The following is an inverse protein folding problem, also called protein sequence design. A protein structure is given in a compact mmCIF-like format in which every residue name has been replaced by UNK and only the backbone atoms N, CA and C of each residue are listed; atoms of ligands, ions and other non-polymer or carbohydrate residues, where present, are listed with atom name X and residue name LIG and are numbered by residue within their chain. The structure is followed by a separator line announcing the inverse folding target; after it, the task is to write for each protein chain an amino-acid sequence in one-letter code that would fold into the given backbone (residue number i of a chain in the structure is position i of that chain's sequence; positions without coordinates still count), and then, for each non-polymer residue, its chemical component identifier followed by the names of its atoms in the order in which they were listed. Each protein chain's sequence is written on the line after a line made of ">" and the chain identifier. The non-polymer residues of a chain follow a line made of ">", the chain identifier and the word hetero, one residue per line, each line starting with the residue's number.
data_IF_475434218344
#
_entry.id   IF_475434218344
#
_cell.length_a   1.000
_cell.length_b   1.000
_cell.length_c   1.000
_cell.angle_alpha   90.00
_cell.angle_beta   90.00
_cell.angle_gamma   90.00
#
_symmetry.space_group_name_H-M   'P 1'
#
loop_
_entity.id
_entity.type
_entity.pdbx_description
1 polymer ?
#
# COMPACT_ATOMS: atom_id res chain seq x y z
N UNK A 1 -70.37 32.30 16.81
CA UNK A 1 -70.73 34.28 17.00
C UNK A 1 -69.92 35.03 17.87
N UNK A 2 -70.29 36.14 17.03
CA UNK A 2 -68.84 37.13 16.97
C UNK A 2 -68.85 38.05 18.30
N UNK A 3 -67.50 38.79 17.89
CA UNK A 3 -67.05 39.84 18.70
C UNK A 3 -67.62 40.92 19.19
N UNK A 4 -67.01 41.95 20.21
CA UNK A 4 -66.52 42.96 19.20
C UNK A 4 -65.24 43.49 20.16
N UNK A 5 -64.16 44.15 19.59
CA UNK A 5 -63.59 45.45 19.24
C UNK A 5 -63.42 46.70 20.41
N UNK A 6 -62.40 47.23 20.01
CA UNK A 6 -61.65 48.42 20.94
C UNK A 6 -62.10 49.25 20.67
N UNK A 7 -61.34 50.50 21.63
CA UNK A 7 -61.35 51.80 21.27
C UNK A 7 -60.08 52.47 21.69
N UNK A 8 -58.87 53.38 20.98
CA UNK A 8 -58.61 54.49 20.90
C UNK A 8 -56.99 54.04 20.32
N UNK A 9 -56.45 55.54 20.17
CA UNK A 9 -56.75 56.36 19.28
C UNK A 9 -55.97 57.35 18.63
N UNK A 10 -55.99 57.67 17.28
CA UNK A 10 -55.21 58.76 16.35
C UNK A 10 -53.71 58.88 16.43
N UNK A 11 -52.59 59.19 15.61
CA UNK A 11 -53.02 60.11 14.21
C UNK A 11 -52.25 59.68 13.53
N UNK A 12 -52.90 60.04 11.71
CA UNK A 12 -52.39 60.18 10.45
C UNK A 12 -50.67 61.10 10.76
N UNK A 13 -50.08 60.69 10.09
CA UNK A 13 -49.34 61.75 8.44
C UNK A 13 -48.23 60.73 7.79
N UNK A 14 -48.30 61.19 6.01
CA UNK A 14 -47.90 60.23 4.89
C UNK A 14 -46.58 60.66 4.91
N UNK A 15 -45.94 60.18 3.71
CA UNK A 15 -45.43 59.06 3.30
C UNK A 15 -43.70 59.65 3.17
N UNK A 16 -42.64 58.53 3.63
CA UNK A 16 -41.60 58.81 3.32
C UNK A 16 -40.97 57.93 2.13
N UNK A 17 -40.75 59.18 1.08
CA UNK A 17 -39.68 58.75 -0.41
C UNK A 17 -38.54 59.62 -0.01
N UNK A 18 -37.54 58.48 -0.21
CA UNK A 18 -36.56 59.62 -0.03
C UNK A 18 -35.41 58.87 -1.43
N UNK A 19 -34.97 60.15 -1.86
CA UNK A 19 -34.29 60.47 -3.50
C UNK A 19 -32.75 60.34 -3.33
N UNK A 20 -32.34 59.88 -4.63
CA UNK A 20 -31.27 59.24 -5.30
C UNK A 20 -30.28 60.53 -4.97
N UNK A 21 -28.87 59.89 -5.14
CA UNK A 21 -27.60 60.69 -5.34
C UNK A 21 -26.84 61.56 -4.98
N UNK A 22 -25.21 61.01 -4.46
CA UNK A 22 -24.42 61.91 -4.97
C UNK A 22 -23.04 62.33 -3.83
N UNK A 23 -21.77 61.55 -4.02
CA UNK A 23 -20.24 61.90 -4.46
C UNK A 23 -20.01 62.77 -2.84
N UNK A 24 -19.21 61.67 -2.58
CA UNK A 24 -17.54 61.93 -2.85
C UNK A 24 -16.63 61.28 -1.94
N UNK A 25 -15.74 60.74 -2.98
CA UNK A 25 -14.77 60.17 -2.49
C UNK A 25 -13.08 60.65 -1.96
N UNK A 26 -12.48 59.94 -1.08
CA UNK A 26 -11.04 60.35 -1.72
C UNK A 26 -10.37 59.00 -1.38
N UNK A 27 -9.64 58.76 -2.65
CA UNK A 27 -8.62 57.83 -3.27
C UNK A 27 -7.48 57.58 -2.12
N UNK A 28 -7.03 56.23 -1.13
CA UNK A 28 -5.95 56.28 -0.93
C UNK A 28 -6.05 54.89 -1.20
N UNK A 29 -5.43 54.04 -1.77
CA UNK A 29 -4.00 53.01 -2.55
C UNK A 29 -4.50 51.89 -2.29
N UNK A 30 -5.15 50.98 -3.11
CA UNK A 30 -5.00 49.44 -3.21
C UNK A 30 -3.53 49.36 -3.78
N UNK A 31 -2.39 49.13 -3.54
CA UNK A 31 -1.45 48.08 -3.52
C UNK A 31 -0.56 47.64 -2.26
N UNK A 32 -0.63 46.67 -1.52
CA UNK A 32 0.48 46.37 -0.61
C UNK A 32 -0.13 44.56 -0.01
N UNK A 33 -0.33 44.03 -0.94
CA UNK A 33 -0.42 42.20 -0.70
C UNK A 33 0.06 41.51 -1.84
N UNK A 34 1.17 41.70 -2.73
CA UNK A 34 1.59 40.73 -4.02
C UNK A 34 3.08 40.94 -3.48
N UNK A 35 3.83 41.10 -2.64
CA UNK A 35 5.08 40.57 -2.97
C UNK A 35 5.52 39.75 -1.51
N UNK A 36 4.97 38.53 -1.46
CA UNK A 36 5.86 37.68 -0.49
C UNK A 36 6.99 36.51 -1.32
N UNK A 37 6.08 36.08 -2.77
CA UNK A 37 7.05 35.15 -3.43
C UNK A 37 8.15 35.96 -4.55
N UNK A 38 9.46 36.78 -3.64
CA UNK A 38 10.27 36.88 -4.35
C UNK A 38 11.38 37.05 -3.58
N UNK A 39 11.94 36.42 -2.45
CA UNK A 39 12.89 36.50 -1.28
C UNK A 39 13.10 35.07 -0.88
N UNK A 40 13.25 34.07 -1.43
CA UNK A 40 13.89 32.88 -1.54
C UNK A 40 14.62 32.54 -2.88
N UNK A 41 14.54 33.18 -3.74
CA UNK A 41 14.68 32.69 -5.04
C UNK A 41 16.38 33.70 -5.28
N UNK A 42 16.60 34.21 -4.57
CA UNK A 42 18.05 35.14 -4.74
C UNK A 42 19.03 34.24 -3.52
N UNK A 43 18.78 33.58 -3.16
CA UNK A 43 19.76 32.64 -2.56
C UNK A 43 20.79 31.59 -3.29
N UNK A 44 20.40 31.35 -4.16
CA UNK A 44 20.80 29.90 -5.01
C UNK A 44 21.54 30.25 -6.01
N UNK A 45 21.87 31.42 -6.20
CA UNK A 45 22.36 32.01 -7.90
C UNK A 45 23.57 33.29 -7.35
N UNK A 46 24.43 32.65 -6.24
CA UNK A 46 25.19 33.65 -5.62
C UNK A 46 26.68 32.98 -4.96
N UNK A 47 26.68 31.87 -5.11
CA UNK A 47 28.00 30.97 -4.67
C UNK A 47 29.10 30.08 -6.25
N UNK A 48 28.86 30.75 -7.40
CA UNK A 48 30.27 30.63 -7.84
C UNK A 48 30.91 31.88 -8.66
N UNK A 49 32.29 31.62 -8.64
CA UNK A 49 32.99 32.25 -9.30
C UNK A 49 33.98 33.50 -8.49
N UNK A 50 34.80 33.50 -8.53
CA UNK A 50 36.08 33.97 -8.32
C UNK A 50 37.16 33.71 -7.13
N UNK A 51 38.41 33.45 -7.34
CA UNK A 51 39.21 32.96 -7.98
C UNK A 51 40.73 32.45 -7.85
N UNK A 52 41.08 31.93 -8.91
CA UNK A 52 42.39 31.34 -9.07
C UNK A 52 43.69 32.22 -8.47
N UNK A 53 44.63 31.55 -7.51
CA UNK A 53 46.04 31.26 -7.72
C UNK A 53 46.78 30.37 -6.83
N UNK A 54 47.67 29.83 -7.62
CA UNK A 54 48.95 28.96 -7.13
C UNK A 54 49.15 27.86 -6.06
N UNK A 55 49.58 26.88 -6.85
CA UNK A 55 50.24 26.13 -5.93
C UNK A 55 51.62 26.29 -5.26
N UNK A 56 52.08 25.89 -4.45
CA UNK A 56 53.59 24.25 -4.59
C UNK A 56 53.33 23.33 -3.98
N UNK A 57 53.48 22.22 -4.25
CA UNK A 57 54.73 20.95 -3.63
C UNK A 57 54.56 20.68 -2.50
N UNK A 58 54.81 19.22 -2.13
CA UNK A 58 55.43 19.21 -0.64
C UNK A 58 55.04 18.39 -0.30
N UNK A 59 55.49 16.38 0.33
CA UNK A 59 55.55 15.76 0.57
C UNK A 59 55.30 15.91 2.34
N UNK A 60 54.53 14.80 2.94
CA UNK A 60 55.50 14.47 4.62
C UNK A 60 54.22 13.71 4.89
N UNK A 61 55.10 12.43 4.73
CA UNK A 61 55.04 11.28 5.98
C UNK A 61 55.03 11.43 7.60
N UNK A 62 54.04 10.86 8.36
CA UNK A 62 54.55 10.44 9.56
C UNK A 62 53.44 9.88 9.74
N UNK A 63 53.15 7.51 10.36
CA UNK A 63 53.97 7.47 11.49
C UNK A 63 52.77 7.81 12.92
N UNK A 64 52.38 7.10 13.21
CA UNK A 64 52.03 7.22 14.75
C UNK A 64 50.71 6.16 15.35
N UNK A 65 52.07 5.06 15.39
CA UNK A 65 51.21 3.75 15.91
C UNK A 65 51.55 4.26 17.80
N UNK A 66 50.43 3.69 18.19
CA UNK A 66 50.16 3.24 19.93
C UNK A 66 49.26 2.57 20.22
N UNK A 67 49.22 1.35 20.31
CA UNK A 67 49.38 0.50 21.58
C UNK A 67 47.94 0.69 21.92
N UNK A 68 47.28 -0.26 22.83
CA UNK A 68 47.46 -1.77 23.35
C UNK A 68 46.62 -1.91 24.17
N UNK A 69 45.40 -3.08 24.01
CA UNK A 69 45.40 -3.84 25.41
C UNK A 69 44.24 -4.98 24.80
N UNK A 70 45.19 -6.04 24.90
CA UNK A 70 44.99 -7.54 25.39
C UNK A 70 43.32 -7.77 25.86
N UNK A 71 42.80 -9.05 26.07
CA UNK A 71 42.02 -9.94 27.20
C UNK A 71 42.30 -11.38 25.63
N UNK A 72 43.00 -11.82 26.21
CA UNK A 72 42.60 -13.61 25.81
C UNK A 72 41.37 -13.87 26.80
N UNK A 73 40.60 -14.92 26.28
CA UNK A 73 40.09 -16.44 26.78
C UNK A 73 40.11 -17.02 26.00
N UNK A 74 40.80 -18.70 26.07
CA UNK A 74 40.87 -20.23 25.96
C UNK A 74 39.76 -20.45 25.84
N UNK A 75 39.64 -21.52 24.74
CA UNK A 75 39.28 -23.06 24.83
C UNK A 75 39.08 -23.68 23.22
N UNK A 76 39.71 -24.21 23.46
CA UNK A 76 39.91 -25.99 23.10
C UNK A 76 38.71 -26.21 22.36
N UNK A 77 39.43 -27.23 21.08
CA UNK A 77 39.53 -27.74 20.39
C UNK A 77 38.92 -29.57 20.55
N UNK A 78 37.60 -30.07 20.24
CA UNK A 78 37.67 -31.51 19.63
C UNK A 78 36.72 -31.40 18.67
N UNK A 79 37.56 -32.08 17.83
CA UNK A 79 36.68 -32.85 16.42
C UNK A 79 36.53 -34.43 16.89
N UNK A 80 35.73 -35.17 16.47
CA UNK A 80 35.29 -36.49 16.14
C UNK A 80 33.90 -36.51 15.70
N UNK A 81 33.98 -36.64 14.16
CA UNK A 81 34.12 -38.12 13.59
C UNK A 81 32.76 -39.36 14.01
N UNK A 82 32.19 -39.22 13.13
CA UNK A 82 31.55 -40.84 12.35
C UNK A 82 31.28 -41.77 13.23
N UNK A 83 29.72 -42.28 12.63
CA UNK A 83 29.33 -43.32 13.14
C UNK A 83 28.35 -43.60 12.29
N UNK A 84 28.18 -44.56 11.02
CA UNK A 84 26.99 -45.00 10.32
C UNK A 84 26.37 -45.67 11.18
N UNK A 85 24.71 -46.01 10.62
CA UNK A 85 23.81 -47.18 9.82
C UNK A 85 23.13 -46.96 8.74
N UNK A 86 23.00 -47.71 8.12
CA UNK A 86 21.31 -47.83 7.36
C UNK A 86 20.73 -49.38 8.14
N UNK A 87 19.33 -49.63 7.96
CA UNK A 87 18.98 -50.86 6.82
C UNK A 87 18.27 -50.23 6.34
N UNK A 88 18.02 -50.66 4.77
CA UNK A 88 16.70 -51.78 4.05
C UNK A 88 17.75 -53.28 4.12
N UNK A 89 16.60 -54.21 3.45
CA UNK A 89 15.13 -53.69 2.74
C UNK A 89 14.30 -54.91 2.89
N UNK A 90 13.28 -55.24 2.47
CA UNK A 90 12.26 -56.11 1.53
C UNK A 90 10.95 -55.70 0.67
N UNK A 91 11.05 -56.28 -0.59
CA UNK A 91 10.55 -56.13 -1.88
C UNK A 91 9.00 -57.29 -1.73
N UNK A 92 8.12 -56.54 -2.22
CA UNK A 92 7.74 -58.06 -2.78
C UNK A 92 6.16 -57.52 -3.66
N UNK A 93 6.19 -57.67 -5.00
CA UNK A 93 5.28 -57.21 -6.25
C UNK A 93 3.95 -58.07 -6.44
N UNK A 94 3.77 -58.69 -7.68
CA UNK A 94 2.40 -57.69 -8.16
C UNK A 94 1.37 -58.60 -8.55
N UNK A 95 0.02 -58.12 -8.87
CA UNK A 95 -0.69 -59.23 -9.53
C UNK A 95 -1.96 -58.03 -10.06
N UNK A 96 -2.27 -57.68 -10.81
CA UNK A 96 -3.06 -57.72 -11.79
C UNK A 96 -4.71 -58.00 -11.85
N UNK A 97 -5.40 -57.21 -12.86
CA UNK A 97 -6.79 -57.26 -13.14
C UNK A 97 -7.84 -57.95 -12.70
N UNK A 98 -9.24 -57.68 -12.79
CA UNK A 98 -10.17 -57.78 -13.93
C UNK A 98 -11.42 -57.11 -14.17
N UNK A 99 -11.66 -56.69 -15.19
CA UNK A 99 -13.26 -56.04 -15.07
C UNK A 99 -14.62 -56.90 -15.14
N UNK A 100 -15.62 -56.23 -15.06
CA UNK A 100 -16.42 -56.88 -15.68
C UNK A 100 -16.97 -55.96 -16.56
N UNK A 101 -18.24 -56.00 -17.50
CA UNK A 101 -18.65 -55.95 -18.72
C UNK A 101 -20.16 -55.37 -18.39
N UNK A 102 -21.26 -54.24 -19.76
CA UNK A 102 -22.15 -54.31 -20.02
C UNK A 102 -23.54 -54.53 -19.31
N UNK A 103 -24.21 -53.79 -18.94
CA UNK A 103 -25.77 -53.88 -19.97
C UNK A 103 -26.15 -52.33 -20.18
N UNK A 104 -26.71 -52.20 -21.16
CA UNK A 104 -27.50 -51.32 -21.51
C UNK A 104 -29.11 -51.46 -21.50
N UNK A 105 -30.50 -50.85 -21.45
CA UNK A 105 -31.20 -50.56 -22.13
C UNK A 105 -31.88 -49.25 -22.31
N UNK A 106 -31.77 -48.69 -23.90
CA UNK A 106 -33.40 -48.84 -24.27
C UNK A 106 -33.97 -47.22 -23.80
N UNK A 107 -33.72 -46.18 -24.86
CA UNK A 107 -34.46 -44.76 -25.15
C UNK A 107 -35.81 -44.98 -24.71
N UNK A 108 -36.32 -43.74 -24.42
CA UNK A 108 -37.59 -43.12 -24.77
C UNK A 108 -37.67 -41.63 -24.50
N UNK A 109 -37.70 -41.04 -25.50
CA UNK A 109 -37.50 -39.32 -26.17
C UNK A 109 -38.60 -38.70 -24.33
N UNK A 110 -37.97 -37.56 -24.35
CA UNK A 110 -38.29 -36.08 -23.52
C UNK A 110 -38.51 -35.28 -24.18
N UNK A 111 -38.48 -34.64 -25.29
CA UNK A 111 -39.00 -32.94 -25.26
C UNK A 111 -37.44 -31.77 -24.97
N UNK A 112 -37.63 -31.53 -26.19
CA UNK A 112 -36.70 -30.12 -26.45
C UNK A 112 -37.30 -29.04 -25.07
N UNK A 113 -36.40 -28.44 -24.46
CA UNK A 113 -36.50 -27.57 -23.60
C UNK A 113 -35.15 -26.41 -24.60
N UNK A 114 -34.97 -25.58 -24.83
CA UNK A 114 -34.19 -24.70 -25.23
C UNK A 114 -34.01 -24.01 -24.22
N UNK A 115 -33.21 -24.41 -23.62
CA UNK A 115 -32.44 -23.27 -21.89
C UNK A 115 -31.70 -22.39 -22.55
N UNK A 116 -32.43 -21.31 -23.12
CA UNK A 116 -31.27 -19.85 -23.32
C UNK A 116 -30.19 -19.93 -22.18
N UNK A 117 -29.29 -20.25 -22.52
CA UNK A 117 -27.94 -20.24 -21.77
C UNK A 117 -27.72 -18.75 -21.65
N UNK A 118 -28.15 -18.46 -20.83
CA UNK A 118 -28.27 -16.80 -20.47
C UNK A 118 -26.20 -16.49 -20.27
N UNK A 119 -25.90 -15.92 -21.14
CA UNK A 119 -24.54 -15.61 -20.72
C UNK A 119 -24.31 -15.32 -19.22
N UNK A 120 -23.50 -16.18 -18.30
CA UNK A 120 -23.49 -15.55 -16.99
C UNK A 120 -22.57 -14.56 -17.53
N UNK A 121 -22.40 -13.27 -16.88
CA UNK A 121 -21.33 -11.69 -17.18
C UNK A 121 -20.32 -12.47 -16.63
N UNK A 122 -19.33 -12.78 -17.58
CA UNK A 122 -18.13 -13.18 -17.18
C UNK A 122 -17.58 -11.69 -16.88
N UNK A 123 -17.24 -11.46 -15.26
CA UNK A 123 -16.32 -9.84 -15.22
C UNK A 123 -15.39 -9.86 -16.39
N UNK A 124 -15.54 -8.59 -17.54
CA UNK A 124 -14.32 -8.74 -18.26
C UNK A 124 -13.26 -7.76 -17.75
N UNK A 125 -12.41 -8.50 -18.26
CA UNK A 125 -11.06 -8.04 -17.93
C UNK A 125 -10.29 -8.01 -19.27
N UNK A 126 -9.26 -6.88 -19.50
CA UNK A 126 -8.42 -6.81 -20.12
C UNK A 126 -6.73 -7.54 -19.39
N UNK A 127 -6.18 -7.35 -20.65
CA UNK A 127 -4.27 -8.07 -20.29
C UNK A 127 -3.97 -6.80 -21.16
N UNK A 128 -2.85 -6.06 -20.72
CA UNK A 128 -1.98 -4.66 -21.07
C UNK A 128 -0.75 -5.97 -21.82
N UNK A 129 -0.08 -5.20 -22.33
CA UNK A 129 1.40 -5.85 -23.19
C UNK A 129 2.20 -6.26 -22.21
N UNK A 130 2.65 -5.80 -21.15
CA UNK A 130 3.05 -6.35 -19.73
C UNK A 130 2.77 -7.53 -18.90
N UNK A 131 1.63 -7.85 -19.55
CA UNK A 131 0.46 -9.18 -18.97
C UNK A 131 -0.63 -8.52 -17.90
N UNK A 132 -0.18 -7.58 -17.44
CA UNK A 132 -1.16 -6.71 -16.10
C UNK A 132 -2.78 -7.00 -16.57
N UNK A 133 -3.15 -7.83 -15.15
CA UNK A 133 -4.93 -7.70 -15.64
C UNK A 133 -5.49 -6.83 -15.41
N UNK A 134 -6.66 -5.88 -16.08
CA UNK A 134 -7.68 -4.75 -15.59
C UNK A 134 -8.86 -5.23 -15.67
N UNK A 135 -9.72 -4.82 -14.56
CA UNK A 135 -10.90 -5.30 -14.15
C UNK A 135 -11.64 -4.11 -14.52
N UNK A 136 -12.71 -3.61 -15.42
CA UNK A 136 -13.87 -3.11 -15.36
C UNK A 136 -14.65 -2.97 -14.22
N UNK A 137 -14.30 -3.12 -12.49
CA UNK A 137 -14.75 -3.27 -11.73
C UNK A 137 -15.18 -2.28 -11.36
N UNK A 138 -16.22 -1.47 -10.89
CA UNK A 138 -16.77 -0.42 -10.64
C UNK A 138 -17.36 -0.10 -8.50
N UNK A 139 -16.75 0.35 -8.08
CA UNK A 139 -17.39 0.30 -6.88
C UNK A 139 -18.30 1.45 -6.51
N UNK A 140 -18.89 1.79 -5.82
CA UNK A 140 -19.88 2.60 -4.95
C UNK A 140 -19.96 3.12 -3.75
N UNK A 141 -18.68 3.99 -3.42
CA UNK A 141 -17.80 4.54 -2.28
C UNK A 141 -18.27 4.52 -1.16
N UNK A 142 -19.24 2.98 -1.24
CA UNK A 142 -19.42 2.29 0.25
C UNK A 142 -18.46 1.13 0.77
N UNK A 143 -18.26 1.28 2.09
CA UNK A 143 -17.24 0.46 2.53
C UNK A 143 -17.67 -0.60 3.55
N UNK A 144 -17.18 -1.52 3.52
CA UNK A 144 -17.44 -3.03 4.45
C UNK A 144 -16.20 -2.51 5.62
N UNK A 145 -16.27 -2.21 7.11
CA UNK A 145 -15.34 -2.70 7.75
C UNK A 145 -14.95 -3.97 8.22
N UNK A 146 -13.69 -4.36 8.37
CA UNK A 146 -13.55 -5.79 8.67
C UNK A 146 -13.66 -5.98 10.43
N UNK A 147 -13.77 -7.18 10.59
CA UNK A 147 -13.76 -7.37 11.99
C UNK A 147 -12.37 -7.42 12.27
N UNK A 148 -12.35 -6.85 13.50
CA UNK A 148 -10.89 -7.02 14.13
C UNK A 148 -10.04 -8.71 14.22
N UNK A 149 -9.06 -8.64 13.92
CA UNK A 149 -8.01 -9.80 13.75
C UNK A 149 -7.12 -9.66 15.24
N UNK A 150 -7.45 -11.34 16.11
CA UNK A 150 -6.72 -11.10 17.38
C UNK A 150 -4.92 -10.76 16.79
N UNK A 151 -4.17 -10.47 17.61
CA UNK A 151 -2.85 -9.98 17.43
C UNK A 151 -1.72 -10.97 17.38
N UNK A 152 -0.65 -11.70 16.85
CA UNK A 152 -0.17 -12.50 17.59
C UNK A 152 0.87 -12.17 18.82
N UNK A 153 1.08 -13.00 19.63
CA UNK A 153 1.86 -12.21 20.72
C UNK A 153 3.24 -11.92 20.41
N UNK A 154 3.86 -11.41 21.78
CA UNK A 154 4.83 -11.32 22.01
C UNK A 154 5.72 -9.91 20.99
N UNK A 155 4.49 -9.08 20.35
CA UNK A 155 4.76 -8.21 19.71
C UNK A 155 5.30 -6.77 20.50
N UNK A 156 6.24 -6.12 19.99
CA UNK A 156 6.63 -4.55 20.15
C UNK A 156 5.64 -3.72 20.77
N UNK A 157 5.86 -3.01 21.66
CA UNK A 157 4.77 -2.33 22.60
C UNK A 157 4.84 -0.80 21.89
N UNK A 158 5.34 -0.63 20.62
CA UNK A 158 4.84 0.94 19.97
C UNK A 158 3.94 0.35 18.66
N UNK A 159 2.54 0.57 19.04
CA UNK A 159 1.64 -0.07 18.23
C UNK A 159 0.83 0.89 17.38
N UNK A 160 0.63 0.57 15.80
CA UNK A 160 0.13 1.67 15.40
C UNK A 160 -1.59 0.56 15.36
N UNK A 161 -2.96 1.47 15.65
CA UNK A 161 -3.80 0.89 15.12
C UNK A 161 -4.12 1.05 13.98
N UNK A 162 -5.29 0.30 13.00
CA UNK A 162 -5.85 0.33 11.68
C UNK A 162 -7.27 0.04 11.40
N UNK A 163 -7.63 0.48 10.54
CA UNK A 163 -9.11 0.33 10.47
C UNK A 163 -8.83 -0.69 9.03
N UNK A 164 -9.42 -1.99 8.64
CA UNK A 164 -9.27 -2.51 7.22
C UNK A 164 -10.22 -2.26 7.07
N UNK A 165 -10.18 -1.76 5.52
CA UNK A 165 -11.96 -1.61 5.22
C UNK A 165 -11.69 -2.10 2.77
N UNK A 166 -12.62 -2.61 2.75
CA UNK A 166 -13.04 -3.15 1.40
C UNK A 166 -13.97 -2.06 0.61
N UNK A 167 -13.97 -1.66 -0.24
CA UNK A 167 -15.27 -0.57 -1.10
C UNK A 167 -16.07 -1.82 -1.43
N UNK A 168 -17.57 -1.53 -1.25
CA UNK A 168 -18.32 -2.09 -2.20
C UNK A 168 -18.07 -2.82 -3.64
N UNK A 169 -18.04 -3.68 -4.21
CA UNK A 169 -17.73 -3.72 -5.62
C UNK A 169 -16.57 -4.05 -6.32
N UNK A 170 -15.74 -4.23 -5.13
CA UNK A 170 -14.43 -4.57 -5.37
C UNK A 170 -14.31 -5.88 -5.73
N UNK A 171 -14.76 -6.70 -5.49
CA UNK A 171 -14.65 -8.46 -5.40
C UNK A 171 -13.93 -9.11 -4.15
N UNK A 172 -13.74 -8.00 -2.92
CA UNK A 172 -12.78 -8.49 -1.91
C UNK A 172 -13.64 -8.90 -0.89
N UNK A 173 -13.73 -10.12 -0.25
CA UNK A 173 -14.53 -9.99 0.82
C UNK A 173 -13.20 -9.47 1.85
N UNK A 174 -13.49 -8.58 2.51
CA UNK A 174 -12.38 -7.24 3.84
C UNK A 174 -12.31 -8.59 4.91
N UNK A 175 -13.32 -9.71 5.24
CA UNK A 175 -13.34 -10.51 6.68
C UNK A 175 -12.67 -11.35 6.10
N UNK A 176 -12.34 -11.98 5.17
CA UNK A 176 -11.34 -13.16 4.39
C UNK A 176 -9.95 -12.61 4.27
N UNK A 177 -9.83 -10.95 4.20
CA UNK A 177 -8.17 -10.68 3.81
C UNK A 177 -7.40 -10.44 5.28
N UNK A 178 -8.58 -10.45 6.17
CA UNK A 178 -8.18 -9.35 7.34
C UNK A 178 -7.04 -10.20 8.11
N UNK A 179 -7.14 -11.56 8.53
CA UNK A 179 -5.90 -12.26 8.86
C UNK A 179 -4.64 -12.52 8.23
N UNK A 180 -4.76 -12.37 6.77
CA UNK A 180 -3.92 -12.09 5.99
C UNK A 180 -2.27 -10.67 6.18
N UNK A 181 -3.52 -9.71 6.60
CA UNK A 181 -2.98 -8.61 6.07
C UNK A 181 -2.19 -8.38 7.51
N UNK A 182 -3.05 -8.62 8.73
CA UNK A 182 -2.41 -8.85 10.29
C UNK A 182 -1.20 -9.52 10.52
N UNK A 183 -1.31 -10.74 9.51
CA UNK A 183 0.16 -11.79 9.58
C UNK A 183 1.05 -10.61 8.50
N UNK A 184 0.69 -10.14 7.65
CA UNK A 184 1.72 -9.64 7.11
C UNK A 184 2.43 -8.45 7.91
N UNK A 185 1.45 -7.54 8.53
CA UNK A 185 1.64 -6.69 9.03
C UNK A 185 3.26 -7.14 10.20
N UNK A 186 2.50 -7.53 10.99
CA UNK A 186 3.26 -8.47 12.15
C UNK A 186 3.96 -9.36 12.02
N UNK A 187 4.66 -10.04 10.95
CA UNK A 187 5.60 -11.07 10.21
C UNK A 187 6.77 -10.52 11.03
N UNK A 188 7.83 -11.04 11.27
CA UNK A 188 9.54 -11.08 11.53
C UNK A 188 9.80 -10.55 10.53
N UNK A 189 9.77 -10.56 9.34
CA UNK A 189 10.68 -10.06 8.26
C UNK A 189 10.30 -8.88 8.18
N UNK A 190 9.16 -8.49 8.32
CA UNK A 190 8.47 -7.21 8.09
C UNK A 190 8.84 -6.20 8.88
N UNK A 191 8.13 -4.83 9.30
CA UNK A 191 8.93 -3.59 9.64
C UNK A 191 8.63 -3.90 11.37
N UNK A 192 7.92 -4.74 11.90
CA UNK A 192 8.08 -5.22 13.19
C UNK A 192 9.40 -5.56 13.92
N UNK A 193 10.44 -6.34 12.56
CA UNK A 193 11.60 -6.57 13.11
C UNK A 193 12.82 -5.00 12.70
N UNK A 194 12.46 -4.13 12.22
CA UNK A 194 13.10 -2.73 11.39
C UNK A 194 12.78 -1.61 12.76
N UNK A 195 11.38 -1.62 12.86
CA UNK A 195 11.41 -0.28 13.34
C UNK A 195 10.91 -0.45 14.50
N UNK A 196 11.17 -1.92 15.19
CA UNK A 196 10.50 -1.99 16.73
C UNK A 196 9.20 -1.68 16.76
N UNK A 197 8.30 -2.08 15.90
CA UNK A 197 6.56 -1.73 15.71
C UNK A 197 5.59 -2.67 15.43
N UNK A 198 4.29 -2.55 16.21
CA UNK A 198 3.31 -3.66 15.66
C UNK A 198 1.97 -2.58 15.20
N UNK A 199 1.22 -3.59 14.69
CA UNK A 199 -0.03 -2.91 13.71
C UNK A 199 -1.12 -3.76 14.38
N UNK A 200 -2.47 -3.30 15.09
CA UNK A 200 -3.56 -3.50 15.68
C UNK A 200 -4.26 -3.28 14.53
N UNK A 201 -5.52 -4.50 14.40
CA UNK A 201 -6.77 -3.37 13.87
C UNK A 201 -7.90 -2.96 14.89
N UNK A 202 -8.31 -2.25 14.59
CA UNK A 202 -9.47 -1.92 15.59
C UNK A 202 -10.85 -1.73 14.38
N UNK A 203 -11.87 -1.61 14.88
CA UNK A 203 -13.47 -1.49 14.06
C UNK A 203 -13.70 -0.17 14.42
N UNK A 204 -13.18 0.73 15.00
CA UNK A 204 -13.24 2.47 15.77
C UNK A 204 -12.62 3.09 14.78
N UNK A 205 -13.19 3.84 13.70
CA UNK A 205 -12.47 4.39 13.03
C UNK A 205 -11.58 5.62 13.62
N UNK A 206 -12.49 6.32 14.91
CA UNK A 206 -11.64 7.17 15.94
C UNK A 206 -10.78 6.88 16.67
N UNK A 207 -10.20 5.35 16.93
CA UNK A 207 -8.97 4.62 17.38
C UNK A 207 -8.10 4.02 16.12
N UNK A 208 -8.11 4.45 15.68
CA UNK A 208 -7.26 4.02 13.76
C UNK A 208 -6.51 5.57 13.68
N UNK A 209 -5.01 4.82 13.92
CA UNK A 209 -3.93 5.73 12.95
C UNK A 209 -3.97 6.15 11.93
N UNK A 210 -4.20 4.89 10.95
CA UNK A 210 -4.51 4.77 9.41
C UNK A 210 -5.28 3.70 8.95
N UNK A 211 -5.64 3.85 8.15
CA UNK A 211 -6.45 2.87 7.24
C UNK A 211 -5.81 2.16 6.03
N UNK A 212 -6.24 1.20 5.80
CA UNK A 212 -6.11 0.36 4.51
C UNK A 212 -7.13 -0.22 3.70
N UNK A 213 -7.77 0.22 2.76
CA UNK A 213 -8.66 0.54 2.00
C UNK A 213 -8.22 -0.24 0.98
N UNK A 214 -9.22 -1.22 0.62
CA UNK A 214 -9.01 -1.92 -0.67
C UNK A 214 -9.99 -1.29 -1.83
N UNK A 215 -9.70 -1.04 -2.36
CA UNK A 215 -10.47 0.11 -3.62
C UNK A 215 -10.64 -0.58 -5.01
N UNK A 216 -12.09 -0.19 -6.13
CA UNK A 216 -11.83 -0.55 -7.35
C UNK A 216 -10.95 0.64 -8.15
N UNK A 217 -10.53 0.02 -9.30
CA UNK A 217 -9.32 0.98 -10.18
C UNK A 217 -9.72 2.35 -10.39
N UNK A 218 -11.13 2.99 -10.26
CA UNK A 218 -11.83 4.20 -10.32
C UNK A 218 -11.46 4.57 -9.22
N UNK A 219 -11.91 4.10 -8.03
CA UNK A 219 -11.74 4.50 -6.70
C UNK A 219 -10.66 5.12 -6.07
N UNK A 220 -9.39 4.11 -6.50
CA UNK A 220 -7.83 4.46 -6.48
C UNK A 220 -7.58 5.76 -6.70
N UNK A 221 -8.25 5.96 -7.86
CA UNK A 221 -7.24 6.95 -8.85
C UNK A 221 -7.92 8.63 -8.06
N UNK A 222 -9.50 8.45 -7.65
CA UNK A 222 -9.79 9.41 -6.42
C UNK A 222 -9.03 9.67 -5.39
N UNK A 223 -8.82 8.24 -4.25
CA UNK A 223 -8.38 8.75 -3.29
C UNK A 223 -6.34 9.43 -3.22
N UNK A 224 -6.10 8.91 -4.61
CA UNK A 224 -4.87 8.79 -4.46
C UNK A 224 -4.62 9.99 -4.84
N UNK A 225 -5.32 10.87 -5.51
CA UNK A 225 -5.00 12.12 -6.20
C UNK A 225 -4.38 13.00 -4.69
N UNK A 226 -3.12 13.93 -5.53
CA UNK A 226 -2.83 14.15 -6.72
C UNK A 226 -2.03 13.12 -8.09
N UNK A 227 -1.36 11.57 -6.84
CA UNK A 227 -0.90 11.02 -7.71
C UNK A 227 -1.46 10.56 -9.13
N UNK A 228 -0.72 10.16 -9.84
CA UNK A 228 -0.99 9.22 -11.28
C UNK A 228 -1.28 7.69 -10.91
N UNK A 229 -2.67 7.50 -10.54
CA UNK A 229 -2.31 6.16 -10.54
C UNK A 229 -2.69 4.86 -11.93
N UNK A 230 -3.17 5.33 -12.44
CA UNK A 230 -3.81 5.13 -14.01
C UNK A 230 -4.80 3.65 -13.56
N UNK A 231 -5.32 3.92 -12.77
CA UNK A 231 -6.75 2.81 -11.86
C UNK A 231 -5.69 1.83 -12.01
N UNK A 232 -4.15 1.53 -11.78
CA UNK A 232 -3.78 0.39 -11.43
C UNK A 232 -2.61 0.10 -10.41
N UNK A 233 -2.22 1.73 -10.15
CA UNK A 233 -1.51 1.32 -8.56
C UNK A 233 -1.73 1.28 -7.37
N UNK A 234 -1.25 0.67 -6.44
CA UNK A 234 -1.44 1.45 -5.01
C UNK A 234 -1.07 2.56 -4.51
N UNK A 235 -1.36 3.14 -3.34
CA UNK A 235 -0.89 4.31 -3.11
C UNK A 235 -0.89 4.34 -1.13
N UNK A 236 -0.02 5.34 -1.27
CA UNK A 236 -0.15 6.19 0.03
C UNK A 236 -0.41 7.59 0.17
N UNK A 237 -1.84 7.93 0.66
CA UNK A 237 -1.98 9.69 1.06
C UNK A 237 -1.97 9.59 2.62
N UNK A 238 -1.48 10.77 3.31
CA UNK A 238 -1.80 11.37 4.47
C UNK A 238 -1.77 10.14 5.75
N UNK A 239 -2.87 9.37 5.90
CA UNK A 239 -2.88 8.27 7.04
C UNK A 239 -3.73 7.16 6.04
N UNK A 240 -4.29 7.40 4.69
CA UNK A 240 -4.66 6.19 3.76
C UNK A 240 -3.75 5.74 2.92
N UNK A 241 -3.85 3.85 3.19
CA UNK A 241 -3.13 3.01 2.99
C UNK A 241 -3.67 2.90 1.93
N UNK A 242 -3.59 3.08 0.70
CA UNK A 242 -4.64 2.26 -0.79
C UNK A 242 -4.30 1.43 -1.46
N UNK A 243 -4.76 0.49 -1.19
CA UNK A 243 -4.30 -1.32 -2.11
C UNK A 243 -5.58 -1.17 -3.29
N UNK A 244 -5.04 -1.00 -4.32
CA UNK A 244 -6.31 -1.49 -5.84
C UNK A 244 -6.54 -3.00 -5.74
N UNK A 245 -7.57 -3.19 -5.81
CA UNK A 245 -8.69 -4.78 -6.16
C UNK A 245 -8.39 -5.40 -6.98
N UNK A 246 -7.40 -4.76 -8.17
CA UNK A 246 -6.44 -5.74 -9.36
C UNK A 246 -5.75 -6.22 -8.57
N UNK A 247 -4.62 -5.34 -7.93
CA UNK A 247 -3.59 -5.92 -7.66
C UNK A 247 -3.63 -6.36 -6.15
N UNK A 248 -4.30 -6.40 -5.39
CA UNK A 248 -4.56 -7.37 -4.77
C UNK A 248 -5.13 -8.50 -5.02
N UNK A 249 -5.73 -8.92 -6.13
CA UNK A 249 -6.49 -10.09 -6.53
C UNK A 249 -5.62 -11.07 -7.59
N UNK A 250 -4.84 -10.13 -8.45
CA UNK A 250 -4.04 -10.62 -9.46
C UNK A 250 -2.84 -10.20 -9.88
N UNK A 251 -2.30 -9.41 -8.72
CA UNK A 251 -0.64 -8.87 -8.87
C UNK A 251 -0.25 -9.08 -10.27
N UNK A 252 1.08 -9.03 -9.97
CA UNK A 252 1.58 -8.48 -11.82
C UNK A 252 2.67 -10.16 -11.66
N UNK A 253 3.16 -9.71 -13.29
CA UNK A 253 3.54 -10.93 -13.78
C UNK A 253 5.03 -11.55 -13.50
N UNK A 254 5.54 -10.77 -12.75
CA UNK A 254 6.94 -11.01 -12.67
C UNK A 254 7.22 -11.39 -11.10
N UNK A 255 6.10 -11.66 -10.12
CA UNK A 255 5.94 -12.13 -9.01
C UNK A 255 4.93 -13.22 -9.35
N UNK A 256 6.04 -14.31 -9.10
CA UNK A 256 5.37 -15.82 -9.15
C UNK A 256 4.72 -16.22 -7.84
N UNK A 257 4.33 -15.76 -7.20
CA UNK A 257 3.62 -16.00 -6.01
C UNK A 257 2.53 -14.91 -5.99
N UNK A 258 1.35 -14.80 -5.88
CA UNK A 258 0.16 -13.49 -5.10
C UNK A 258 0.28 -13.27 -3.75
N UNK A 259 0.52 -14.68 -3.11
CA UNK A 259 1.12 -14.59 -1.68
C UNK A 259 2.30 -13.78 -1.55
N UNK A 260 3.75 -13.81 -2.40
CA UNK A 260 4.88 -12.33 -1.89
C UNK A 260 3.97 -11.26 -2.57
N UNK A 261 3.94 -11.48 -3.58
CA UNK A 261 2.80 -9.75 -4.01
C UNK A 261 2.49 -8.96 -3.16
N UNK A 262 1.44 -9.91 -2.29
CA UNK A 262 0.41 -9.14 -1.42
C UNK A 262 1.16 -8.78 -0.30
N UNK A 263 2.03 -9.67 0.04
CA UNK A 263 3.55 -9.50 1.32
C UNK A 263 3.71 -8.20 0.94
N UNK A 264 5.07 -7.98 -0.49
CA UNK A 264 5.22 -6.95 -1.08
C UNK A 264 4.60 -5.52 -0.79
N UNK A 265 3.30 -5.67 -1.64
CA UNK A 265 2.36 -4.31 -1.64
C UNK A 265 1.99 -4.11 -0.47
N UNK A 266 1.80 -5.05 0.68
CA UNK A 266 1.07 -4.37 1.60
C UNK A 266 2.13 -3.83 2.58
N UNK A 267 3.55 -4.42 2.70
CA UNK A 267 4.95 -4.11 3.11
C UNK A 267 5.45 -2.32 2.39
N UNK A 268 5.00 -2.14 1.05
CA UNK A 268 5.37 -1.11 0.50
C UNK A 268 4.36 0.26 1.05
N UNK A 269 3.02 0.15 1.09
CA UNK A 269 2.42 1.07 1.29
C UNK A 269 2.84 1.56 2.68
N UNK A 270 2.68 0.50 3.80
CA UNK A 270 2.69 0.72 4.98
C UNK A 270 3.86 1.21 5.28
N UNK A 271 5.10 1.17 4.58
CA UNK A 271 6.23 1.47 4.38
C UNK A 271 6.18 2.70 4.75
N UNK A 272 5.89 3.47 3.33
CA UNK A 272 5.21 4.77 3.25
C UNK A 272 4.41 5.03 4.63
N UNK A 273 3.33 4.65 4.99
CA UNK A 273 2.94 5.76 6.13
C UNK A 273 4.04 5.23 7.40
N UNK A 274 4.86 4.78 6.94
CA UNK A 274 5.85 4.97 8.17
C UNK A 274 6.96 5.91 7.93
N UNK A 275 6.84 6.57 6.51
CA UNK A 275 7.60 7.40 6.33
C UNK A 275 9.12 7.47 5.53
N UNK A 276 8.79 5.79 4.67
CA UNK A 276 10.10 5.45 4.01
C UNK A 276 9.64 6.07 2.69
N UNK A 277 11.04 6.15 1.83
CA UNK A 277 10.70 6.80 1.20
C UNK A 277 10.74 5.75 -0.36
N UNK A 278 10.92 6.15 -1.61
CA UNK A 278 11.24 4.74 -2.50
C UNK A 278 12.97 4.34 -2.47
N UNK A 279 12.79 3.26 -3.08
CA UNK A 279 14.61 3.45 -2.79
C UNK A 279 14.71 2.64 -4.35
N UNK A 280 16.09 2.39 -4.61
CA UNK A 280 16.32 1.63 -6.13
C UNK A 280 16.74 0.10 -5.95
N UNK A 281 16.73 -0.53 -7.11
CA UNK A 281 17.23 -1.30 -7.75
C UNK A 281 19.06 -1.69 -6.97
N UNK A 282 19.20 -2.65 -5.88
CA UNK A 282 20.91 -2.67 -5.62
C UNK A 282 21.59 -3.23 -6.12
N UNK A 283 21.20 -4.07 -7.36
CA UNK A 283 21.66 -4.49 -8.63
C UNK A 283 21.45 -5.82 -9.19
N UNK A 284 22.41 -6.44 -9.47
CA UNK A 284 21.84 -7.16 -10.45
C UNK A 284 22.46 -9.31 -9.40
N UNK A 285 20.69 -9.27 -9.25
CA UNK A 285 20.88 -10.73 -8.23
C UNK A 285 20.41 -10.31 -7.09
N UNK A 286 20.40 -9.27 -7.00
CA UNK A 286 20.04 -8.86 -5.14
C UNK A 286 18.59 -9.03 -4.88
N UNK A 287 17.71 -9.05 -4.14
CA UNK A 287 16.47 -8.79 -3.95
C UNK A 287 16.33 -7.30 -3.72
N UNK A 288 15.39 -6.87 -4.14
CA UNK A 288 15.04 -5.78 -4.44
C UNK A 288 14.73 -5.07 -3.04
N UNK A 289 15.18 -3.70 -2.51
CA UNK A 289 14.75 -3.04 -1.61
C UNK A 289 12.74 -3.26 -1.57
N UNK A 290 12.19 -3.81 -0.72
CA UNK A 290 10.61 -3.42 -0.38
C UNK A 290 9.96 -1.83 -0.73
N UNK A 291 10.77 -1.19 -0.61
CA UNK A 291 10.62 0.30 -0.72
C UNK A 291 10.87 0.67 -2.32
N UNK A 292 11.43 -0.71 -3.08
CA UNK A 292 11.43 0.04 -4.62
C UNK A 292 10.02 -0.22 -5.71
N UNK A 293 9.69 0.47 -6.19
CA UNK A 293 8.28 0.13 -7.17
C UNK A 293 8.30 -1.04 -7.87
N UNK A 294 8.58 -2.09 -7.12
CA UNK A 294 8.47 -3.37 -7.56
C UNK A 294 7.02 -3.85 -8.13
N UNK A 295 6.14 -3.38 -8.14
CA UNK A 295 4.73 -3.35 -9.06
C UNK A 295 5.00 -2.71 -10.58
N UNK A 296 5.88 -1.96 -10.67
CA UNK A 296 6.44 -1.51 -11.82
C UNK A 296 7.43 -2.02 -12.59
N UNK A 297 7.82 -3.08 -11.87
CA UNK A 297 9.28 -3.82 -12.89
C UNK A 297 10.14 -4.21 -11.58
N UNK A 298 10.98 -5.29 -12.10
CA UNK A 298 12.30 -5.44 -11.29
C UNK A 298 13.89 -5.08 -11.21
N UNK A 299 13.87 -4.52 -12.38
CA UNK A 299 15.05 -4.02 -13.41
C UNK A 299 15.61 -5.51 -13.48
N UNK A 300 17.13 -5.58 -12.73
CA UNK A 300 17.90 -6.43 -12.52
C UNK A 300 18.02 -7.21 -10.90
N UNK A 301 17.05 -6.64 -10.30
CA UNK A 301 16.75 -7.21 -8.94
C UNK A 301 15.76 -9.17 -9.18
N UNK A 302 15.61 -9.22 -8.19
CA UNK A 302 14.92 -10.64 -7.58
C UNK A 302 13.40 -9.64 -6.56
N UNK A 303 12.49 -10.28 -6.85
CA UNK A 303 11.10 -9.94 -6.19
C UNK A 303 11.43 -10.50 -4.62
N UNK A 304 10.94 -9.11 -4.06
CA UNK A 304 11.43 -9.22 -2.56
C UNK A 304 9.77 -8.55 -1.70
N UNK A 305 9.07 -9.69 -1.21
CA UNK A 305 8.33 -8.88 0.00
C UNK A 305 8.76 -8.53 1.16
N UNK A 306 9.71 -8.63 1.63
CA UNK A 306 9.97 -8.45 3.13
C UNK A 306 11.48 -6.97 3.47
N UNK A 307 11.11 -6.20 4.22
CA UNK A 307 12.31 -5.23 4.55
C UNK A 307 12.99 -6.00 5.21
N UNK A 308 13.24 -7.41 5.79
CA UNK A 308 14.14 -7.27 6.56
C UNK A 308 15.46 -8.26 5.55
N UNK A 309 14.86 -8.43 4.38
CA UNK A 309 15.47 -8.91 3.34
C UNK A 309 16.39 -8.38 2.12
N UNK A 310 15.84 -7.03 1.98
CA UNK A 310 16.63 -5.75 1.19
C UNK A 310 17.66 -6.09 0.79
N UNK A 311 18.11 -6.00 -0.09
CA UNK A 311 19.47 -5.97 -0.92
C UNK A 311 20.38 -7.17 -0.53
N UNK A 312 19.87 -8.27 0.40
CA UNK A 312 20.37 -9.36 0.17
C UNK A 312 20.49 -10.54 -1.27
N UNK A 313 21.54 -11.12 -1.18
CA UNK A 313 21.16 -12.27 -2.17
C UNK A 313 20.38 -13.05 -2.38
N UNK A 314 19.77 -13.58 -4.07
CA UNK A 314 18.69 -14.62 -4.14
C UNK A 314 18.98 -15.35 -3.74
#
# INVERSE_FOLDING_TARGET
>A
MSSPSHPGRGSEERPSSAPTLSSTLPLTSRTAVLVVAAAVITIVLGLLAVGVTGGPSGNDASAGATTAASASRTTRATASAVLSATPSPTASGPATATAPTSAEPGAKASSSATADAHPTPTASYSVDSDGIIHTATTGHEQWTVADPVAQPEGLPQAVYSYVLEAEDGSGVDVNAIAPTITKILNDERGWRAIDNVSFKQVSDPAQAGFFIKVATPGTVDRLCAPLETDGTWDCQISADVVINADRWSHGVPWFSSLEDYRGYLVNHEVGHFLGRGHEQCGGKGLKAPVMMQQSKGLGECLANPWPTQDNQPG
#
